data_IF_812137929760
#
_entry.id   IF_812137929760
#
_cell.length_a   1.000
_cell.length_b   1.000
_cell.length_c   1.000
_cell.angle_alpha   90.00
_cell.angle_beta   90.00
_cell.angle_gamma   90.00
#
_symmetry.space_group_name_H-M   'P 1'
#
loop_
_entity.id
_entity.type
_entity.pdbx_description
1 polymer ?
#
# COMPACT_ATOMS: atom_id res chain seq x y z
N UNK A 1 -4.69 -16.57 -21.30
CA UNK A 1 -4.98 -15.49 -20.12
C UNK A 1 -4.59 -15.90 -18.93
N UNK A 2 -3.35 -15.82 -17.93
CA UNK A 2 -2.76 -15.99 -16.56
C UNK A 2 -3.80 -15.53 -15.83
N UNK A 3 -3.29 -15.79 -14.74
CA UNK A 3 -4.54 -15.44 -13.10
C UNK A 3 -4.11 -13.95 -13.16
N UNK A 4 -2.99 -13.71 -12.74
CA UNK A 4 -2.64 -12.10 -13.04
C UNK A 4 -3.55 -10.72 -13.95
N UNK A 5 -3.83 -11.28 -15.37
CA UNK A 5 -4.25 -11.10 -16.68
C UNK A 5 -5.90 -10.86 -16.15
N UNK A 6 -6.44 -12.09 -15.65
CA UNK A 6 -7.78 -12.23 -15.14
C UNK A 6 -7.93 -11.44 -14.28
N UNK A 7 -7.30 -11.08 -13.25
CA UNK A 7 -7.73 -10.44 -11.81
C UNK A 7 -7.68 -9.07 -12.63
N UNK A 8 -6.77 -8.39 -13.47
CA UNK A 8 -6.59 -7.09 -13.96
C UNK A 8 -7.82 -6.85 -14.48
N UNK A 9 -8.26 -7.71 -15.63
CA UNK A 9 -9.47 -7.35 -16.09
C UNK A 9 -10.81 -7.38 -15.72
N UNK A 10 -10.92 -8.72 -14.57
CA UNK A 10 -12.58 -8.83 -14.22
C UNK A 10 -12.44 -7.82 -12.95
N UNK A 11 -11.68 -6.87 -12.29
CA UNK A 11 -11.46 -5.90 -11.28
C UNK A 11 -10.96 -4.57 -11.73
N UNK A 12 -10.74 -4.24 -12.88
CA UNK A 12 -10.63 -3.19 -13.97
C UNK A 12 -9.25 -2.55 -12.83
N UNK A 13 -8.73 -3.49 -12.78
CA UNK A 13 -6.82 -3.14 -12.10
C UNK A 13 -6.13 -1.99 -12.55
N UNK A 14 -5.80 -0.40 -12.15
CA UNK A 14 -4.62 0.06 -13.07
C UNK A 14 -3.78 0.57 -12.31
N UNK A 15 -2.49 1.24 -13.19
CA UNK A 15 -1.77 1.82 -12.13
C UNK A 15 -2.03 2.44 -10.82
N UNK A 16 -1.22 2.68 -10.07
CA UNK A 16 -1.32 3.59 -8.56
C UNK A 16 0.25 4.19 -8.56
N UNK A 17 0.08 5.36 -8.22
CA UNK A 17 1.13 6.76 -8.14
C UNK A 17 2.36 6.08 -7.24
N UNK A 18 1.67 4.92 -6.29
CA UNK A 18 3.22 4.25 -4.89
C UNK A 18 3.63 3.05 -5.69
N UNK A 19 3.11 2.80 -6.96
CA UNK A 19 3.42 1.58 -7.29
C UNK A 19 2.23 0.19 -6.97
N UNK A 20 2.48 -0.31 -8.46
CA UNK A 20 0.98 -1.57 -8.06
C UNK A 20 -0.09 -1.31 -8.90
N UNK A 21 -0.77 -1.96 -9.14
CA UNK A 21 -2.49 -1.71 -9.35
C UNK A 21 -3.27 -1.45 -8.47
N UNK A 22 -4.73 -1.07 -8.73
CA UNK A 22 -5.38 -0.74 -7.93
C UNK A 22 -7.26 -0.62 -8.66
N UNK A 23 -7.57 -0.73 -8.15
CA UNK A 23 -9.56 -0.36 -8.22
C UNK A 23 -10.10 0.34 -7.02
N UNK A 24 -10.79 0.89 -7.17
CA UNK A 24 -11.92 2.10 -6.38
C UNK A 24 -12.69 1.12 -6.41
N UNK A 25 -13.56 0.75 -5.15
CA UNK A 25 -14.52 -0.42 -5.35
C UNK A 25 -15.65 0.31 -4.12
N UNK A 26 -15.52 0.91 -3.32
CA UNK A 26 -16.30 1.22 -2.32
C UNK A 26 -16.21 2.69 -1.54
N UNK A 27 -16.99 3.71 -1.56
CA UNK A 27 -16.95 4.95 -0.80
C UNK A 27 -18.36 5.24 0.26
N UNK A 28 -17.79 5.06 1.43
CA UNK A 28 -19.01 5.44 2.03
C UNK A 28 -19.92 6.52 2.00
N UNK A 29 -21.34 6.39 1.80
CA UNK A 29 -22.03 7.35 2.09
C UNK A 29 -22.49 8.56 2.90
N UNK A 30 -21.52 8.21 4.32
CA UNK A 30 -22.17 8.91 5.11
C UNK A 30 -20.38 9.73 5.76
N UNK A 31 -20.64 10.80 6.02
CA UNK A 31 -19.58 12.05 6.31
C UNK A 31 -18.71 11.57 7.53
N UNK A 32 -17.74 12.10 7.72
CA UNK A 32 -16.56 11.91 8.56
C UNK A 32 -16.85 13.44 9.06
N UNK A 33 -16.51 14.17 7.98
CA UNK A 33 -15.89 15.34 8.23
C UNK A 33 -16.52 16.51 7.07
N UNK A 34 -17.35 17.62 7.13
CA UNK A 34 -18.05 17.96 5.69
C UNK A 34 -17.82 17.93 4.48
N UNK A 35 -16.74 17.44 3.89
CA UNK A 35 -16.41 17.34 2.51
C UNK A 35 -15.29 15.67 2.40
N UNK A 36 -15.92 15.48 3.32
CA UNK A 36 -14.96 13.63 3.52
C UNK A 36 -15.86 12.71 4.19
N UNK A 37 -15.95 11.64 3.12
CA UNK A 37 -16.76 10.35 3.41
C UNK A 37 -15.40 9.11 5.05
N UNK A 38 -17.27 8.95 5.61
CA UNK A 38 -16.44 7.70 6.65
C UNK A 38 -15.07 6.34 6.44
N UNK A 39 -15.26 5.96 5.35
CA UNK A 39 -14.60 4.91 4.53
C UNK A 39 -14.60 4.59 3.05
N UNK A 40 -13.51 3.67 2.47
CA UNK A 40 -13.45 3.54 1.51
C UNK A 40 -13.02 2.20 1.21
N UNK A 41 -13.14 1.58 0.27
CA UNK A 41 -12.20 0.51 0.12
C UNK A 41 -11.78 0.34 -1.73
N UNK A 42 -10.47 -0.36 -1.84
CA UNK A 42 -10.14 -0.79 -2.94
C UNK A 42 -9.56 -2.08 -3.48
N UNK A 43 -9.37 -2.70 -4.33
CA UNK A 43 -9.04 -3.83 -4.43
C UNK A 43 -7.57 -3.48 -4.96
N UNK A 44 -6.38 -4.09 -4.66
CA UNK A 44 -5.05 -4.06 -4.80
C UNK A 44 -4.18 -4.91 -5.49
N UNK A 45 -3.13 -5.06 -6.25
CA UNK A 45 -2.17 -6.44 -6.65
C UNK A 45 -0.94 -5.58 -6.93
N UNK A 46 0.10 -6.20 -6.20
CA UNK A 46 1.27 -6.62 -6.65
C UNK A 46 1.83 -7.80 -7.64
N UNK A 47 2.71 -7.16 -8.86
CA UNK A 47 2.78 -7.95 -10.01
C UNK A 47 4.26 -8.30 -9.47
N UNK A 48 4.75 -9.20 -9.28
CA UNK A 48 6.47 -9.79 -9.26
C UNK A 48 6.90 -9.05 -8.80
N UNK A 49 8.51 -8.01 -9.25
CA UNK A 49 8.84 -7.27 -8.67
C UNK A 49 8.47 -5.66 -8.32
N UNK A 50 7.12 -5.64 -8.43
CA UNK A 50 6.15 -4.42 -8.22
C UNK A 50 6.58 -4.28 -6.67
N UNK A 51 6.37 -2.63 -6.54
CA UNK A 51 6.75 -2.30 -5.26
C UNK A 51 6.04 -1.29 -5.17
N UNK A 52 4.90 -1.42 -3.44
CA UNK A 52 4.28 -0.24 -3.03
C UNK A 52 4.99 0.79 -2.15
N UNK A 53 5.63 1.81 -2.99
CA UNK A 53 7.01 2.54 -2.09
C UNK A 53 6.63 3.21 -1.20
N UNK A 54 7.26 3.60 -0.25
CA UNK A 54 6.77 4.49 0.60
C UNK A 54 6.23 5.56 1.24
N UNK A 55 5.08 5.56 1.95
CA UNK A 55 4.14 6.97 1.53
C UNK A 55 3.47 7.13 3.19
N UNK A 56 2.98 8.41 3.15
CA UNK A 56 1.85 8.33 4.31
C UNK A 56 0.71 8.64 4.08
N UNK A 57 -0.24 8.05 4.62
CA UNK A 57 -1.65 8.96 4.47
C UNK A 57 -1.97 9.44 5.77
N UNK A 58 -3.11 10.27 6.03
CA UNK A 58 -3.67 10.71 7.21
C UNK A 58 -5.35 10.14 7.44
N UNK A 59 -4.83 9.01 6.84
CA UNK A 59 -6.69 7.76 7.64
C UNK A 59 -5.63 6.35 8.24
N UNK A 60 -6.42 5.54 8.94
CA UNK A 60 -5.98 4.08 9.26
C UNK A 60 -5.76 3.51 7.92
N UNK A 61 -5.28 2.72 7.67
CA UNK A 61 -5.52 1.27 6.28
C UNK A 61 -5.24 0.31 7.13
N UNK A 62 -6.59 -1.07 6.96
CA UNK A 62 -5.93 -2.44 6.72
C UNK A 62 -6.33 -2.70 5.44
N UNK A 63 -5.29 -3.76 5.27
CA UNK A 63 -5.03 -4.72 4.40
C UNK A 63 -5.32 -5.92 5.12
N UNK A 64 -6.20 -6.53 3.67
CA UNK A 64 -6.88 -7.76 3.53
C UNK A 64 -6.13 -8.55 2.68
N UNK A 65 -6.13 -10.24 3.13
CA UNK A 65 -4.91 -10.47 1.94
C UNK A 65 -6.39 -11.50 1.00
N UNK A 66 -6.23 -11.62 0.07
CA UNK A 66 -7.18 -12.67 -0.83
C UNK A 66 -6.48 -13.56 -1.45
N UNK A 67 -5.38 -13.67 -2.38
CA UNK A 67 -4.43 -14.46 -3.02
C UNK A 67 -3.15 -14.45 -3.62
N UNK A 68 -2.44 -15.32 -3.74
CA UNK A 68 -1.00 -14.85 -4.02
C UNK A 68 0.00 -15.54 -3.08
N UNK A 69 1.06 -15.03 -3.77
CA UNK A 69 2.37 -15.30 -2.56
C UNK A 69 2.24 -14.40 -0.96
N UNK A 70 1.36 -13.48 -1.26
CA UNK A 70 1.92 -12.73 0.04
C UNK A 70 2.69 -11.58 -0.16
N UNK A 71 3.00 -10.67 0.68
CA UNK A 71 2.90 -9.16 1.04
C UNK A 71 4.25 -9.10 2.30
N UNK A 72 5.36 -8.79 2.27
CA UNK A 72 5.59 -7.93 3.36
C UNK A 72 5.61 -6.57 3.06
N UNK A 73 5.17 -6.15 4.63
CA UNK A 73 4.69 -4.45 4.76
C UNK A 73 5.46 -4.36 5.46
N UNK A 74 6.27 -3.19 5.25
CA UNK A 74 7.40 -2.60 6.29
C UNK A 74 6.83 -1.01 6.78
N UNK A 75 7.23 -0.79 8.11
CA UNK A 75 6.53 0.54 8.39
C UNK A 75 7.82 1.11 9.47
N UNK A 76 7.80 2.65 9.42
CA UNK A 76 8.54 3.26 10.00
C UNK A 76 7.78 4.14 10.87
N UNK A 77 7.87 3.97 12.71
CA UNK A 77 7.35 5.05 12.87
C UNK A 77 8.07 6.20 13.15
N UNK A 78 7.27 7.03 13.76
CA UNK A 78 7.65 8.30 14.77
C UNK A 78 9.09 8.57 15.24
N UNK A 79 9.11 7.49 15.57
CA UNK A 79 10.20 7.10 16.66
C UNK A 79 11.64 6.60 15.68
N UNK A 80 11.12 6.40 14.43
CA UNK A 80 12.18 5.61 13.88
C UNK A 80 12.43 4.28 13.39
N UNK A 81 11.81 3.73 14.54
CA UNK A 81 11.93 2.10 14.46
C UNK A 81 10.74 1.35 12.90
N UNK A 82 11.65 0.29 12.35
CA UNK A 82 11.44 -0.03 11.52
C UNK A 82 10.70 -1.73 11.84
N UNK A 83 9.68 -1.87 11.62
CA UNK A 83 8.85 -2.82 11.77
C UNK A 83 8.27 -3.31 10.42
N UNK A 84 8.16 -4.87 10.54
CA UNK A 84 7.27 -5.36 9.13
C UNK A 84 6.98 -6.75 9.79
N UNK A 85 5.28 -6.85 8.82
CA UNK A 85 4.48 -7.68 8.83
C UNK A 85 4.46 -8.60 7.42
N UNK A 86 4.43 -9.81 7.70
CA UNK A 86 4.01 -10.69 6.47
C UNK A 86 2.24 -10.64 5.96
N UNK A 87 1.65 -10.86 5.00
CA UNK A 87 0.82 -10.34 4.71
C UNK A 87 -0.09 -11.72 4.16
N UNK A 88 -1.04 -12.85 4.37
CA UNK A 88 -0.60 -13.56 3.65
C UNK A 88 -1.50 -14.60 4.84
N UNK A 89 -1.67 -16.32 4.21
CA UNK A 89 -2.16 -17.46 4.75
C UNK A 89 -1.52 -18.10 5.51
N UNK A 90 0.25 -17.99 5.21
CA UNK A 90 0.83 -19.25 6.23
C UNK A 90 1.06 -18.85 7.61
N UNK A 91 1.75 -19.68 8.21
CA UNK A 91 1.60 -19.59 9.62
C UNK A 91 2.14 -18.89 9.99
N UNK A 92 3.73 -17.96 9.23
CA UNK A 92 4.33 -17.04 9.78
C UNK A 92 3.55 -15.20 9.78
N UNK A 93 2.32 -15.45 8.79
CA UNK A 93 1.86 -14.63 7.91
C UNK A 93 0.15 -14.04 8.84
N UNK A 94 -0.13 -12.97 8.38
CA UNK A 94 -1.67 -12.31 8.71
C UNK A 94 -1.92 -11.95 7.75
N UNK A 95 -3.67 -12.94 8.43
CA UNK A 95 -4.20 -12.61 7.66
C UNK A 95 -4.77 -11.20 6.82
N UNK A 96 -4.98 -10.61 7.95
CA UNK A 96 -4.78 -8.53 7.85
C UNK A 96 -4.46 -8.03 8.36
N UNK A 97 -4.01 -6.97 8.01
CA UNK A 97 -2.67 -5.91 8.92
C UNK A 97 -3.18 -4.60 8.91
N UNK A 98 -2.73 -3.54 9.83
CA UNK A 98 -3.75 -2.89 10.06
C UNK A 98 -1.91 -1.56 9.90
N UNK A 99 -2.02 -0.38 8.98
CA UNK A 99 -1.35 0.35 9.11
C UNK A 99 -2.24 1.47 9.82
N UNK A 100 -1.72 2.01 11.48
CA UNK A 100 -2.07 3.82 11.49
C UNK A 100 -1.84 4.52 10.88
N UNK A 101 -2.38 5.85 11.08
CA UNK A 101 -2.60 7.06 10.01
C UNK A 101 -0.99 7.40 10.38
N UNK A 102 -0.90 7.93 9.65
CA UNK A 102 0.87 9.12 9.82
C UNK A 102 2.03 8.01 9.97
N UNK A 103 1.90 6.85 9.69
CA UNK A 103 2.56 5.80 9.36
C UNK A 103 3.53 5.84 8.28
N UNK A 104 4.99 6.13 7.60
CA UNK A 104 5.62 5.70 6.32
C UNK A 104 5.26 4.36 6.43
N UNK A 105 5.05 3.88 5.11
CA UNK A 105 4.93 2.13 5.23
C UNK A 105 5.04 1.93 3.46
N UNK A 106 5.56 0.61 3.11
CA UNK A 106 6.16 0.03 2.07
C UNK A 106 5.34 -0.85 1.80
N UNK A 107 5.19 -1.87 0.79
CA UNK A 107 4.56 -3.24 0.82
C UNK A 107 5.69 -3.93 -0.58
N UNK A 108 6.20 -5.16 -0.43
CA UNK A 108 6.36 -5.85 -1.24
C UNK A 108 5.93 -7.44 -1.57
N UNK A 109 6.10 -7.80 -3.00
CA UNK A 109 5.63 -9.40 -2.53
C UNK A 109 6.89 -10.50 -2.12
N UNK A 110 6.70 -11.15 -1.52
CA UNK A 110 7.18 -12.01 -0.82
C UNK A 110 8.15 -13.10 -1.89
N UNK A 111 7.95 -13.26 -3.20
CA UNK A 111 8.28 -14.02 -4.36
C UNK A 111 7.91 -12.90 -5.42
N UNK A 112 9.42 -12.83 -6.27
CA UNK A 112 9.56 -11.91 -7.52
C UNK A 112 8.99 -11.92 -8.74
N UNK A 113 8.73 -13.64 -8.51
CA UNK A 113 7.96 -14.18 -9.65
C UNK A 113 6.22 -14.27 -9.65
N UNK A 114 5.81 -14.19 -8.43
CA UNK A 114 4.09 -14.19 -8.41
C UNK A 114 3.93 -12.98 -7.82
N UNK A 115 2.53 -12.81 -7.66
CA UNK A 115 1.74 -11.40 -7.51
C UNK A 115 0.72 -12.10 -5.99
N UNK A 116 0.46 -10.83 -5.58
CA UNK A 116 0.03 -10.48 -3.94
C UNK A 116 -1.74 -9.88 -4.63
N UNK A 117 -2.95 -10.26 -4.30
CA UNK A 117 -3.79 -9.40 -4.27
C UNK A 117 -4.65 -9.61 -2.94
N UNK A 118 -4.99 -8.37 -2.84
CA UNK A 118 -5.76 -7.74 -1.42
C UNK A 118 -6.48 -6.78 -1.46
N UNK A 119 -7.36 -6.66 -1.08
CA UNK A 119 -8.00 -5.45 -0.14
C UNK A 119 -7.25 -4.48 0.80
N UNK A 120 -7.96 -3.27 0.10
CA UNK A 120 -7.06 -2.33 1.38
C UNK A 120 -8.73 -1.09 1.65
N UNK A 121 -9.14 -1.17 3.07
CA UNK A 121 -10.06 -0.30 3.63
C UNK A 121 -9.55 0.85 4.29
N UNK A 122 -9.99 2.03 4.04
CA UNK A 122 -9.42 3.05 4.97
C UNK A 122 -10.63 4.09 5.79
N UNK A 123 -10.39 4.91 6.45
CA UNK A 123 -11.23 5.29 7.81
C UNK A 123 -10.47 6.41 8.30
N UNK A 124 -10.84 8.01 8.15
CA UNK A 124 -11.60 7.99 6.75
C UNK A 124 -11.20 7.33 5.84
N UNK A 125 -12.03 8.20 4.39
CA UNK A 125 -11.51 7.79 2.95
C UNK A 125 -10.30 8.43 2.70
N UNK A 126 -9.99 7.45 2.23
CA UNK A 126 -8.60 8.30 1.37
C UNK A 126 -8.84 10.01 0.26
N UNK A 127 -7.93 10.28 0.56
CA UNK A 127 -7.79 11.40 -0.45
C UNK A 127 -6.30 11.74 -0.83
N UNK A 128 -6.16 11.87 -2.10
CA UNK A 128 -4.95 12.64 -2.52
C UNK A 128 -4.08 13.82 -1.90
N UNK A 129 -5.03 14.58 -1.38
CA UNK A 129 -4.41 15.48 -0.73
C UNK A 129 -4.00 15.28 0.55
N UNK A 130 -4.22 14.07 1.67
CA UNK A 130 -3.74 13.39 2.85
C UNK A 130 -2.66 12.35 1.98
N UNK A 131 -2.14 11.91 1.28
CA UNK A 131 -1.56 11.09 0.47
C UNK A 131 0.34 12.12 0.01
N UNK A 132 1.41 11.53 0.53
CA UNK A 132 2.48 11.68 0.07
C UNK A 132 3.59 10.83 -0.27
N UNK A 133 3.88 10.63 -1.19
CA UNK A 133 5.19 9.61 -1.52
C UNK A 133 6.49 10.21 -0.50
N UNK A 134 7.65 9.33 0.01
CA UNK A 134 8.59 9.65 1.58
C UNK A 134 9.91 9.71 0.64
N UNK A 135 10.63 10.78 0.87
CA UNK A 135 11.93 10.62 0.32
C UNK A 135 12.59 10.05 1.35
N UNK A 136 13.78 8.97 0.71
CA UNK A 136 14.55 8.37 2.03
C UNK A 136 15.08 8.96 2.69
N UNK A 137 15.21 10.47 2.96
CA UNK A 137 15.84 11.44 3.45
C UNK A 137 15.01 11.86 4.54
N UNK A 138 14.02 11.66 4.83
CA UNK A 138 12.98 11.72 5.62
C UNK A 138 12.82 10.82 6.65
N UNK A 139 13.48 9.46 6.31
CA UNK A 139 13.68 8.25 7.19
C UNK A 139 14.56 8.96 8.45
N UNK A 140 14.38 8.92 9.87
CA UNK A 140 15.07 8.90 10.75
C UNK A 140 15.74 7.71 11.24
N UNK A 141 16.13 6.56 10.51
CA UNK A 141 16.44 5.14 10.68
C UNK A 141 17.41 5.26 9.80
N UNK A 142 18.26 3.65 9.96
CA UNK A 142 19.19 3.24 8.93
C UNK A 142 18.23 2.85 7.98
N UNK A 143 18.39 2.89 6.98
CA UNK A 143 17.79 2.74 5.55
C UNK A 143 18.38 1.47 4.31
N UNK A 144 19.58 1.23 5.05
CA UNK A 144 20.45 0.41 4.19
C UNK A 144 19.59 -1.00 3.65
N UNK A 145 18.68 -1.43 4.78
CA UNK A 145 18.16 -2.84 4.28
C UNK A 145 16.92 -2.80 3.50
N UNK A 146 16.44 -1.36 3.56
CA UNK A 146 15.16 -0.94 3.07
C UNK A 146 15.50 0.53 1.60
N UNK A 147 16.10 0.34 1.42
CA UNK A 147 16.73 1.58 0.32
C UNK A 147 15.61 1.78 -0.80
N UNK A 148 15.55 -0.11 -1.44
CA UNK A 148 14.67 -0.22 -2.60
C UNK A 148 13.13 0.27 -2.29
N UNK A 149 13.28 0.45 -1.06
CA UNK A 149 11.65 0.27 -0.62
C UNK A 149 11.20 1.74 -1.24
N UNK A 150 12.20 2.93 -1.44
CA UNK A 150 11.91 4.10 -1.24
C UNK A 150 11.98 4.23 -3.03
N UNK A 151 10.88 5.71 -3.31
CA UNK A 151 11.27 5.63 -5.02
C UNK A 151 12.08 6.74 -5.23
N UNK A 152 12.68 6.50 -6.38
CA UNK A 152 13.65 7.63 -6.53
C UNK A 152 13.34 8.88 -6.77
N UNK A 153 13.54 10.29 -6.01
CA UNK A 153 13.85 11.60 -5.63
C UNK A 153 13.01 12.34 -6.96
N UNK A 154 13.33 11.92 -7.84
CA UNK A 154 13.52 12.56 -9.04
C UNK A 154 12.00 11.97 -9.56
N UNK A 155 11.70 10.93 -9.29
CA UNK A 155 9.95 10.02 -9.37
C UNK A 155 9.22 10.87 -8.58
N UNK A 156 9.35 10.87 -7.43
CA UNK A 156 8.54 11.63 -6.73
C UNK A 156 8.63 12.58 -7.13
N UNK A 157 9.31 13.52 -7.08
CA UNK A 157 9.25 15.06 -7.69
C UNK A 157 8.28 15.16 -9.21
N UNK A 158 8.25 14.32 -10.11
CA UNK A 158 7.15 14.08 -10.97
C UNK A 158 5.62 13.73 -11.07
N UNK A 159 6.00 12.85 -9.85
CA UNK A 159 4.00 11.95 -9.86
C UNK A 159 3.23 12.89 -9.61
N UNK A 160 3.25 14.10 -8.65
CA UNK A 160 1.93 14.68 -8.85
C UNK A 160 2.14 16.13 -9.52
N UNK A 161 2.79 16.50 -10.65
CA UNK A 161 2.87 17.77 -11.68
C UNK A 161 1.25 17.57 -12.17
#
# INVERSE_FOLDING_TARGET
MNRIEQLIEKYHLHPHPEGGHFAEVYTAPYLYQENRECAGSIYFMLVKNDISHFHVIDCDEIWYFHEGCGMKITMIDEDGNVTSQDLGMKDSEEAMVVIPKGVMFAAENLSQDSYTFVSCATTPQFQYSGFRLVKESEASCDTSNIHHLFMDDAQIDQTFL
#
